data_IF_001556056687
#
_entry.id   IF_001556056687
#
_cell.length_a   1.000
_cell.length_b   1.000
_cell.length_c   1.000
_cell.angle_alpha   90.00
_cell.angle_beta   90.00
_cell.angle_gamma   90.00
#
_symmetry.space_group_name_H-M   'P 1'
#
loop_
_entity.id
_entity.type
_entity.pdbx_description
1 polymer ?
#
# COMPACT_ATOMS: atom_id res chain seq x y z
N UNK A 1 11.55 6.29 -3.51
CA UNK A 1 11.67 5.40 -3.87
C UNK A 1 11.70 5.35 -5.01
N UNK A 2 12.78 4.39 -5.83
CA UNK A 2 12.10 3.77 -7.16
C UNK A 2 10.88 2.82 -7.49
N UNK A 3 10.44 2.66 -8.45
CA UNK A 3 9.28 1.86 -8.83
C UNK A 3 9.08 1.38 -10.33
N UNK A 4 10.43 1.82 -10.95
CA UNK A 4 10.81 1.10 -12.22
C UNK A 4 10.65 -0.04 -12.31
N UNK A 5 10.89 -0.74 -13.68
CA UNK A 5 10.69 -2.36 -13.59
C UNK A 5 12.64 -2.19 -13.60
N UNK A 6 12.99 -3.37 -13.07
CA UNK A 6 14.73 -3.68 -12.98
C UNK A 6 15.02 -4.27 -14.35
N UNK A 7 16.33 -4.16 -14.70
CA UNK A 7 16.58 -4.95 -15.64
C UNK A 7 17.20 -5.95 -14.73
N UNK A 8 16.84 -6.73 -14.44
CA UNK A 8 17.15 -8.34 -13.63
C UNK A 8 16.29 -9.44 -14.19
N UNK A 9 17.25 -10.49 -15.05
CA UNK A 9 16.16 -11.49 -15.56
C UNK A 9 15.66 -12.30 -15.10
N UNK A 10 16.04 -12.68 -13.84
CA UNK A 10 15.47 -13.61 -12.58
C UNK A 10 14.71 -12.65 -11.76
N UNK A 11 14.84 -11.90 -11.15
CA UNK A 11 13.72 -10.96 -10.83
C UNK A 11 12.75 -10.79 -11.92
N UNK A 12 12.63 -10.26 -13.57
CA UNK A 12 11.87 -10.24 -14.03
C UNK A 12 10.68 -11.72 -14.15
N UNK A 13 11.45 -12.52 -14.23
CA UNK A 13 10.61 -13.92 -14.16
C UNK A 13 10.21 -14.22 -12.86
N UNK A 14 10.76 -14.02 -11.84
CA UNK A 14 9.92 -14.07 -10.40
C UNK A 14 9.10 -13.66 -10.11
N UNK A 15 9.11 -11.67 -10.76
CA UNK A 15 7.88 -10.61 -10.75
C UNK A 15 6.58 -10.88 -11.56
N UNK A 16 6.46 -11.52 -13.04
CA UNK A 16 6.07 -11.78 -13.81
C UNK A 16 5.32 -13.65 -13.08
N UNK A 17 5.73 -14.65 -12.55
CA UNK A 17 5.52 -15.28 -11.49
C UNK A 17 4.75 -14.91 -10.16
N UNK A 18 4.79 -13.54 -9.84
CA UNK A 18 4.05 -13.01 -8.40
C UNK A 18 2.94 -12.23 -9.47
N UNK A 19 2.77 -11.97 -10.40
CA UNK A 19 1.19 -11.23 -10.76
C UNK A 19 0.53 -12.32 -11.40
N UNK A 20 1.12 -13.56 -12.04
CA UNK A 20 -0.11 -15.16 -12.15
C UNK A 20 -0.63 -15.32 -11.05
N UNK A 21 0.29 -15.37 -9.85
CA UNK A 21 -0.46 -15.82 -8.28
C UNK A 21 -1.10 -14.71 -7.71
N UNK A 22 -1.08 -13.48 -8.45
CA UNK A 22 -1.68 -12.20 -6.87
C UNK A 22 -3.69 -12.45 -8.53
N UNK A 23 -2.90 -12.60 -9.30
CA UNK A 23 -4.52 -12.74 -9.98
C UNK A 23 -5.28 -13.96 -9.88
N UNK A 24 -4.39 -15.26 -9.93
CA UNK A 24 -4.87 -16.31 -9.19
C UNK A 24 -5.65 -16.87 -7.90
N UNK A 25 -4.68 -15.66 -6.92
CA UNK A 25 -5.83 -15.62 -5.52
C UNK A 25 -6.72 -14.70 -5.32
N UNK A 26 -7.29 -14.58 -6.61
CA UNK A 26 -8.95 -13.52 -7.15
C UNK A 26 -8.78 -11.82 -6.49
N UNK A 27 -7.56 -11.60 -6.17
CA UNK A 27 -7.52 -10.22 -5.66
C UNK A 27 -8.22 -8.94 -6.13
N UNK A 28 -8.58 -8.36 -5.52
CA UNK A 28 -8.58 -6.60 -6.19
C UNK A 28 -7.59 -6.22 -7.64
N UNK A 29 -8.02 -5.59 -8.45
CA UNK A 29 -7.00 -4.84 -8.98
C UNK A 29 -6.45 -4.17 -8.55
N UNK A 30 -6.83 -3.04 -7.76
CA UNK A 30 -6.08 -2.15 -6.95
C UNK A 30 -4.82 -2.65 -5.88
N UNK A 31 -5.42 -3.80 -5.13
CA UNK A 31 -4.47 -4.55 -4.85
C UNK A 31 -3.31 -4.98 -5.22
N UNK A 32 -3.43 -5.96 -6.39
CA UNK A 32 -2.65 -6.19 -7.27
C UNK A 32 -1.30 -5.33 -8.01
N UNK A 33 -2.11 -4.22 -7.76
CA UNK A 33 -1.54 -2.81 -8.77
C UNK A 33 -0.61 -2.31 -7.36
N UNK A 34 -0.85 -2.05 -6.42
CA UNK A 34 -0.18 -2.33 -5.34
C UNK A 34 1.00 -3.21 -4.54
N UNK A 35 0.86 -4.39 -4.76
CA UNK A 35 1.67 -5.34 -4.06
C UNK A 35 2.65 -5.50 -5.14
N UNK A 36 1.97 -4.99 -6.67
CA UNK A 36 2.82 -5.51 -7.69
C UNK A 36 4.02 -3.94 -7.86
N UNK A 37 3.49 -2.91 -7.48
CA UNK A 37 4.44 -1.77 -6.98
C UNK A 37 5.34 -2.01 -5.84
N UNK A 38 5.19 -2.21 -4.51
CA UNK A 38 5.67 -2.82 -3.68
C UNK A 38 7.12 -3.41 -3.88
N UNK A 39 6.64 -4.86 -4.86
CA UNK A 39 7.69 -5.55 -5.22
C UNK A 39 8.71 -5.13 -6.21
N UNK A 40 8.33 -4.22 -7.17
CA UNK A 40 9.16 -3.29 -7.85
C UNK A 40 10.27 -2.23 -6.69
N UNK A 41 9.56 -1.72 -6.31
CA UNK A 41 10.11 -1.04 -4.87
C UNK A 41 11.64 -1.63 -4.39
N UNK A 42 10.69 -2.75 -3.93
CA UNK A 42 11.81 -3.44 -2.61
C UNK A 42 12.77 -4.07 -3.72
N UNK A 43 12.36 -4.30 -4.97
CA UNK A 43 13.61 -5.06 -5.69
C UNK A 43 14.78 -4.09 -6.33
N UNK A 44 14.38 -2.53 -6.90
CA UNK A 44 15.04 -1.62 -6.50
C UNK A 44 16.23 -1.58 -5.58
N UNK A 45 15.87 -1.55 -4.34
CA UNK A 45 16.00 -1.31 -2.85
C UNK A 45 17.37 -2.57 -2.63
N UNK A 46 16.90 -3.24 -3.11
CA UNK A 46 18.17 -4.87 -2.88
C UNK A 46 18.62 -5.22 -4.19
N UNK A 47 18.85 -4.41 -5.02
CA UNK A 47 19.66 -4.92 -6.10
C UNK A 47 18.60 -6.23 -6.77
N UNK A 48 17.61 -6.39 -7.04
CA UNK A 48 17.22 -7.65 -7.20
C UNK A 48 16.71 -8.95 -6.07
N UNK A 49 17.84 -8.94 -5.52
CA UNK A 49 18.08 -9.89 -4.30
C UNK A 49 16.77 -10.00 -3.40
N UNK A 50 15.42 -10.08 -3.27
CA UNK A 50 14.70 -10.00 -2.26
C UNK A 50 14.23 -11.29 -2.20
N UNK A 51 15.13 -12.93 -2.36
CA UNK A 51 14.97 -13.83 -2.45
C UNK A 51 15.07 -14.64 -0.71
N UNK A 52 15.91 -13.83 0.43
CA UNK A 52 16.43 -13.86 1.42
C UNK A 52 16.63 -12.82 2.46
N UNK A 53 15.89 -11.99 2.26
CA UNK A 53 15.81 -10.54 3.15
C UNK A 53 16.01 -11.35 4.61
N UNK A 54 16.71 -10.67 5.42
CA UNK A 54 16.95 -11.05 7.20
C UNK A 54 16.11 -9.80 7.65
N UNK A 55 15.74 -9.96 9.27
CA UNK A 55 15.19 -8.97 9.67
C UNK A 55 15.98 -7.39 10.21
N UNK A 56 17.39 -7.13 10.17
CA UNK A 56 17.89 -6.29 9.68
C UNK A 56 17.83 -5.53 8.43
N UNK A 57 18.11 -6.15 7.19
CA UNK A 57 17.75 -5.56 6.06
C UNK A 57 16.12 -5.41 5.88
N UNK A 58 15.33 -5.63 6.79
CA UNK A 58 13.60 -5.56 6.26
C UNK A 58 13.72 -4.28 7.71
N UNK A 59 14.51 -3.99 8.39
CA UNK A 59 14.67 -2.80 10.19
C UNK A 59 14.83 -1.59 8.88
N UNK A 60 15.95 -1.53 7.95
CA UNK A 60 16.40 -0.32 7.25
C UNK A 60 15.07 -0.02 6.26
N UNK A 61 15.42 -1.06 5.63
CA UNK A 61 13.98 -0.45 4.23
C UNK A 61 12.77 -0.16 4.74
N UNK A 62 11.75 -0.74 5.87
CA UNK A 62 10.88 -0.37 6.43
C UNK A 62 10.99 0.95 7.47
N UNK A 63 12.07 1.06 7.63
CA UNK A 63 12.27 2.74 8.20
C UNK A 63 12.58 3.73 7.33
N UNK A 64 13.66 3.43 6.34
CA UNK A 64 13.72 4.55 5.13
C UNK A 64 12.34 4.77 4.72
N UNK A 65 12.12 3.55 4.21
CA UNK A 65 9.89 3.82 3.46
C UNK A 65 9.04 5.15 4.69
N UNK A 66 8.79 4.56 5.81
CA UNK A 66 8.51 5.37 6.57
C UNK A 66 8.63 7.05 6.51
N UNK A 67 10.07 7.75 6.56
CA UNK A 67 10.55 8.59 6.30
C UNK A 67 10.10 9.10 5.37
N UNK A 68 9.78 8.87 3.59
CA UNK A 68 9.06 9.15 2.95
C UNK A 68 7.68 8.67 2.40
N UNK A 69 7.15 7.92 3.11
CA UNK A 69 5.83 7.49 2.36
C UNK A 69 4.90 7.29 3.93
N UNK A 70 3.90 7.43 3.85
CA UNK A 70 2.76 7.15 4.81
C UNK A 70 2.33 5.59 5.26
N UNK A 71 1.97 5.33 6.18
CA UNK A 71 1.93 4.03 7.09
C UNK A 71 1.18 3.08 5.96
N UNK A 72 0.46 4.00 4.83
CA UNK A 72 -0.69 3.06 4.05
C UNK A 72 0.50 2.14 3.37
N UNK A 73 1.43 2.88 3.11
CA UNK A 73 1.79 2.54 1.91
C UNK A 73 3.63 1.79 2.74
N UNK A 74 3.59 1.90 3.93
CA UNK A 74 4.77 0.43 4.29
C UNK A 74 4.02 -0.47 4.10
N UNK A 75 2.61 -0.63 4.76
CA UNK A 75 1.90 -1.76 4.99
C UNK A 75 1.64 -2.42 3.71
N UNK A 76 0.99 -1.56 2.40
CA UNK A 76 1.14 -2.14 1.40
C UNK A 76 2.68 -2.72 0.95
N UNK A 77 3.48 -2.35 1.13
CA UNK A 77 5.05 -2.83 0.72
C UNK A 77 5.38 -4.60 1.73
N UNK A 78 5.14 -4.25 2.39
CA UNK A 78 4.95 -5.58 4.00
C UNK A 78 4.28 -6.26 3.23
N UNK A 79 2.38 -6.24 2.82
CA UNK A 79 2.20 -7.33 2.61
C UNK A 79 2.10 -7.75 0.88
N UNK A 80 2.85 -6.81 0.49
CA UNK A 80 3.28 -7.57 -0.96
C UNK A 80 4.47 -8.78 -1.06
N UNK A 81 5.17 -8.40 0.13
CA UNK A 81 6.44 -9.14 0.31
C UNK A 81 6.22 -10.49 0.96
N UNK A 82 5.46 -10.25 1.81
CA UNK A 82 4.89 -11.33 2.45
C UNK A 82 4.32 -11.99 1.74
N UNK A 83 3.03 -11.68 0.34
CA UNK A 83 2.89 -12.57 -0.22
C UNK A 83 3.85 -12.84 -1.52
N UNK A 84 4.70 -12.15 -2.23
CA UNK A 84 6.16 -12.49 -2.50
C UNK A 84 6.61 -13.95 -2.23
N UNK A 85 6.56 -13.83 -0.41
CA UNK A 85 7.47 -14.72 0.09
C UNK A 85 6.22 -16.58 -0.10
N UNK A 86 5.63 -16.18 0.75
CA UNK A 86 4.79 -17.58 0.88
C UNK A 86 4.23 -18.01 -0.63
N UNK A 87 3.64 -17.46 -1.73
CA UNK A 87 3.50 -17.55 -2.87
C UNK A 87 4.33 -17.43 -4.01
N UNK A 88 5.21 -16.91 -4.39
CA UNK A 88 6.10 -17.28 -5.07
C UNK A 88 7.28 -18.24 -4.94
N UNK A 89 7.69 -17.94 -3.66
CA UNK A 89 9.36 -18.54 -3.11
C UNK A 89 8.65 -19.61 -2.33
N UNK A 90 7.96 -19.84 -1.82
CA UNK A 90 6.93 -21.05 -1.08
C UNK A 90 8.19 -21.19 -0.16
N UNK A 91 8.31 -20.15 0.85
CA UNK A 91 9.04 -19.67 2.11
C UNK A 91 7.74 -19.42 2.72
N UNK A 92 8.27 -20.25 4.62
CA UNK A 92 7.72 -19.34 5.72
C UNK A 92 7.86 -18.30 5.69
N UNK A 93 6.84 -17.18 5.89
CA UNK A 93 7.18 -15.73 6.77
C UNK A 93 7.33 -15.52 7.91
N UNK A 94 8.23 -15.00 8.07
CA UNK A 94 8.67 -15.01 9.82
C UNK A 94 7.86 -13.44 9.93
N UNK A 95 7.24 -13.37 10.84
CA UNK A 95 6.27 -12.31 10.92
C UNK A 95 7.50 -11.37 12.12
N UNK A 96 8.18 -10.35 11.14
CA UNK A 96 8.93 -8.94 11.28
C UNK A 96 8.13 -8.16 12.48
N UNK A 97 8.06 -8.29 13.84
CA UNK A 97 7.47 -7.96 14.81
C UNK A 97 7.57 -5.83 14.88
N UNK A 98 7.87 -5.64 13.88
CA UNK A 98 8.69 -4.30 13.01
C UNK A 98 7.33 -3.37 12.87
N UNK A 99 6.34 -3.49 12.45
CA UNK A 99 5.20 -2.62 12.07
C UNK A 99 4.31 -3.16 12.57
N UNK A 100 3.82 -1.84 13.38
CA UNK A 100 2.82 -1.60 14.53
C UNK A 100 2.15 -0.13 14.24
N UNK A 101 1.88 -0.47 13.07
CA UNK A 101 1.13 1.28 12.66
C UNK A 101 0.00 1.97 14.06
N UNK A 102 0.49 3.11 14.19
CA UNK A 102 0.03 4.19 15.38
C UNK A 102 -1.32 3.82 15.17
N UNK A 103 -1.93 3.71 16.35
CA UNK A 103 -3.58 3.79 17.12
C UNK A 103 -3.48 4.86 16.35
N UNK A 104 -4.48 5.18 15.22
CA UNK A 104 -4.54 6.46 14.67
C UNK A 104 -5.91 6.31 15.00
N UNK A 105 -6.17 7.23 16.44
CA UNK A 105 -7.89 7.02 17.20
C UNK A 105 -8.50 8.32 16.03
N UNK A 106 -9.21 7.95 14.68
CA UNK A 106 -9.89 9.50 14.31
C UNK A 106 -10.56 9.60 15.05
N UNK A 107 -10.84 10.47 15.44
CA UNK A 107 -12.23 10.85 16.01
C UNK A 107 -13.20 11.31 14.60
N UNK A 108 -14.53 10.57 14.61
CA UNK A 108 -15.10 10.86 13.46
C UNK A 108 -15.59 11.98 13.44
N UNK A 109 -15.10 12.67 12.21
CA UNK A 109 -15.32 14.25 11.61
C UNK A 109 -16.83 14.12 11.24
N UNK A 110 -17.88 13.83 11.87
CA UNK A 110 -19.01 14.24 11.86
C UNK A 110 -19.60 15.26 11.92
N UNK A 111 -19.65 16.04 11.01
CA UNK A 111 -20.30 17.40 10.58
C UNK A 111 -21.30 18.19 11.77
N UNK A 112 -21.44 18.94 12.65
CA UNK A 112 -22.45 19.61 13.07
C UNK A 112 -23.37 20.02 11.78
N UNK A 113 -24.85 20.34 12.33
CA UNK A 113 -25.82 20.96 11.19
C UNK A 113 -24.82 22.06 10.72
N UNK A 114 -24.53 23.06 12.15
CA UNK A 114 -24.08 24.53 11.52
C UNK A 114 -22.55 24.23 10.53
N UNK A 115 -21.75 23.38 10.67
CA UNK A 115 -20.98 23.38 9.68
C UNK A 115 -21.50 22.56 8.50
N UNK A 116 -22.27 21.72 8.19
CA UNK A 116 -23.17 21.55 7.04
C UNK A 116 -23.64 23.08 5.95
N UNK A 117 -24.40 23.32 7.02
CA UNK A 117 -25.07 24.53 6.44
C UNK A 117 -23.92 25.57 5.90
N UNK A 118 -22.78 25.98 6.87
CA UNK A 118 -21.20 26.80 6.15
C UNK A 118 -20.74 25.63 5.14
N UNK A 119 -20.74 24.47 4.93
CA UNK A 119 -19.90 23.89 4.04
C UNK A 119 -21.05 24.17 2.59
N UNK A 120 -22.15 24.15 2.73
CA UNK A 120 -23.23 24.27 1.62
C UNK A 120 -23.43 25.78 0.79
N UNK A 121 -23.19 26.64 1.84
CA UNK A 121 -23.21 28.15 1.78
C UNK A 121 -21.53 28.24 1.01
N UNK A 122 -20.60 28.08 1.55
CA UNK A 122 -19.51 28.02 1.34
C UNK A 122 -19.14 27.19 -0.72
N UNK A 123 -19.91 26.43 -0.75
CA UNK A 123 -19.56 25.61 -2.20
C UNK A 123 -20.46 26.38 -2.92
N UNK A 124 -19.33 26.98 -4.33
CA UNK A 124 -19.79 27.86 -5.54
C UNK A 124 -20.44 26.72 -6.59
N UNK A 125 -19.90 25.50 -6.71
CA UNK A 125 -20.06 24.86 -7.75
C UNK A 125 -21.11 23.61 -7.48
N UNK A 126 -22.23 23.86 -8.44
CA UNK A 126 -23.78 23.31 -8.18
C UNK A 126 -23.65 21.87 -7.83
N UNK A 127 -22.82 20.94 -9.09
CA UNK A 127 -22.52 19.77 -8.61
C UNK A 127 -21.66 18.97 -7.63
N UNK A 128 -20.88 19.91 -7.00
CA UNK A 128 -20.21 19.75 -5.50
C UNK A 128 -21.56 19.79 -4.27
N UNK A 129 -22.41 21.21 -4.75
CA UNK A 129 -23.56 21.35 -3.68
C UNK A 129 -24.34 20.47 -3.63
N UNK A 130 -25.03 20.16 -4.92
CA UNK A 130 -25.61 18.63 -4.82
C UNK A 130 -25.15 17.73 -4.23
N UNK A 131 -24.08 16.77 -4.50
CA UNK A 131 -23.57 16.28 -3.91
C UNK A 131 -23.67 16.15 -2.19
N UNK A 132 -22.89 17.11 -1.96
CA UNK A 132 -22.62 17.64 -0.52
C UNK A 132 -23.96 17.27 0.17
N UNK A 133 -25.42 18.08 0.17
CA UNK A 133 -26.49 18.09 0.31
C UNK A 133 -26.82 16.68 0.04
N UNK A 134 -27.18 16.15 -0.67
CA UNK A 134 -27.39 14.20 -0.40
C UNK A 134 -26.66 13.63 0.64
N UNK A 135 -25.55 13.71 0.66
CA UNK A 135 -24.46 12.93 1.43
C UNK A 135 -25.01 13.10 2.70
N UNK A 136 -25.27 14.65 3.29
CA UNK A 136 -25.75 14.91 5.07
C UNK A 136 -26.71 15.16 4.72
N UNK A 137 -27.91 15.12 4.06
CA UNK A 137 -28.84 15.28 4.28
C UNK A 137 -30.74 14.41 4.38
N UNK A 138 -29.81 13.30 4.29
CA UNK A 138 -30.52 11.74 4.04
C UNK A 138 -30.19 10.82 5.35
#
# INVERSE_FOLDING_TARGET
>A
MNTTMPQDSLFNKQYQKHLKCLKLGGLQPKTIDAYARAIRRIGNYFDCRIDNLNSGQLLDYFTELLDTHSWSAVKLDLYGLKFFYSGVLNKPWEDIPLIKPPKTSRIPDILSVEQTEQLFAATKTLSYKVFFFTCYSM
#
